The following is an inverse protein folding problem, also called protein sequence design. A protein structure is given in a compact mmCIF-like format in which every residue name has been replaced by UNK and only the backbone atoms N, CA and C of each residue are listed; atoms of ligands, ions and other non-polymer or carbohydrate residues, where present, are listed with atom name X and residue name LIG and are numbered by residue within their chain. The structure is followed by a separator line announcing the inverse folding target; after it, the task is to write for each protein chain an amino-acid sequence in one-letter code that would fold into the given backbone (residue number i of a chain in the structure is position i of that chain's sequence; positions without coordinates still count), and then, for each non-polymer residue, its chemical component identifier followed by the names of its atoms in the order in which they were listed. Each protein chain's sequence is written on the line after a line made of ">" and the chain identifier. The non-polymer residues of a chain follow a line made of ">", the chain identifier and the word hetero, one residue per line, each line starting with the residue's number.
data_IF_311232918338
#
_entry.id   IF_311232918338
#
_cell.length_a   1.000
_cell.length_b   1.000
_cell.length_c   1.000
_cell.angle_alpha   90.00
_cell.angle_beta   90.00
_cell.angle_gamma   90.00
#
_symmetry.space_group_name_H-M   'P 1'
#
loop_
_entity.id
_entity.type
_entity.pdbx_description
1 polymer ?
#
# COMPACT_ATOMS: atom_id res chain seq x y z
N UNK A 1 8.22 -1.27 15.98
CA UNK A 1 8.24 -1.20 14.74
C UNK A 1 9.35 -0.47 13.76
N UNK A 2 9.75 -1.57 12.37
CA UNK A 2 10.53 -1.13 11.69
C UNK A 2 9.80 -0.11 10.81
N UNK A 3 10.76 0.97 10.50
CA UNK A 3 10.49 2.29 10.04
C UNK A 3 11.00 1.77 8.33
N UNK A 4 10.10 2.00 7.35
CA UNK A 4 10.05 1.62 6.20
C UNK A 4 9.73 3.01 5.10
N UNK A 5 10.11 2.98 4.29
CA UNK A 5 10.15 3.61 3.22
C UNK A 5 8.97 3.10 2.31
N UNK A 6 8.13 3.12 1.49
CA UNK A 6 6.95 2.97 1.05
C UNK A 6 6.59 4.10 -0.81
N UNK A 7 6.98 3.13 -1.62
CA UNK A 7 6.94 3.66 -3.15
C UNK A 7 5.51 3.24 -3.81
N UNK A 8 4.70 4.15 -4.31
CA UNK A 8 3.92 3.41 -5.80
C UNK A 8 4.21 3.30 -7.14
N UNK A 9 4.56 1.93 -7.57
CA UNK A 9 5.62 1.53 -8.63
C UNK A 9 4.28 1.96 -9.85
N UNK A 10 2.72 1.90 -9.21
CA UNK A 10 1.85 1.93 -10.37
C UNK A 10 1.07 3.21 -9.69
N UNK A 11 0.13 3.49 -11.17
CA UNK A 11 -1.07 4.62 -10.68
C UNK A 11 -2.10 4.08 -11.79
N UNK A 12 -3.34 4.07 -10.66
CA UNK A 12 -4.69 3.77 -11.23
C UNK A 12 -4.27 2.26 -12.63
N UNK A 13 -4.20 1.51 -12.12
CA UNK A 13 -3.67 0.30 -12.72
C UNK A 13 -2.39 0.66 -13.90
N UNK A 14 -1.66 1.31 -14.31
CA UNK A 14 -0.61 2.00 -14.96
C UNK A 14 0.78 1.70 -14.25
N UNK A 15 1.30 0.60 -14.73
CA UNK A 15 2.86 0.23 -14.14
C UNK A 15 3.95 1.77 -14.23
N UNK A 16 4.37 2.45 -13.41
CA UNK A 16 4.75 3.83 -13.39
C UNK A 16 6.49 3.30 -13.87
N UNK A 17 7.23 4.06 -14.49
CA UNK A 17 8.56 4.07 -14.52
C UNK A 17 9.25 4.75 -13.95
N UNK A 18 10.50 4.49 -13.36
CA UNK A 18 10.85 4.68 -11.53
C UNK A 18 11.07 5.94 -11.97
N UNK A 19 12.06 6.80 -13.10
CA UNK A 19 11.83 8.33 -12.80
C UNK A 19 10.38 8.89 -12.63
N UNK A 20 9.09 8.27 -12.40
CA UNK A 20 7.80 8.68 -12.71
C UNK A 20 7.21 8.20 -11.31
N UNK A 21 8.32 7.83 -10.39
CA UNK A 21 7.92 7.68 -8.69
C UNK A 21 7.68 8.79 -8.31
N UNK A 22 6.59 8.60 -7.40
CA UNK A 22 6.43 9.75 -6.07
C UNK A 22 7.31 10.09 -5.00
N UNK A 23 7.20 10.96 -4.17
CA UNK A 23 8.51 10.90 -3.39
C UNK A 23 8.08 10.01 -2.03
N UNK A 24 8.77 8.97 -1.44
CA UNK A 24 8.84 7.53 -0.71
C UNK A 24 7.97 8.11 0.79
N UNK A 25 6.71 7.95 0.49
CA UNK A 25 6.20 8.03 2.05
C UNK A 25 6.90 7.07 3.32
N UNK A 26 7.10 7.31 4.47
CA UNK A 26 7.62 6.97 5.68
C UNK A 26 7.21 6.49 6.70
N UNK A 27 6.96 5.95 7.16
CA UNK A 27 6.17 5.10 8.13
C UNK A 27 6.57 3.63 8.46
N UNK A 28 5.57 2.94 9.52
CA UNK A 28 5.68 1.72 9.69
C UNK A 28 4.65 1.15 8.84
N UNK A 29 4.80 0.25 8.47
CA UNK A 29 3.33 -0.94 7.59
C UNK A 29 3.04 -1.91 8.48
N UNK A 30 2.04 -1.76 8.60
CA UNK A 30 1.24 -2.29 9.20
C UNK A 30 0.03 -3.25 8.66
N UNK A 31 -0.24 -4.40 8.63
CA UNK A 31 -0.99 -5.45 7.89
C UNK A 31 -2.19 -5.52 9.31
N UNK A 32 -3.32 -5.59 8.76
CA UNK A 32 -4.78 -5.78 9.51
C UNK A 32 -5.41 -6.31 8.58
N UNK A 33 -7.34 -6.06 9.08
CA UNK A 33 -7.85 -7.34 8.58
C UNK A 33 -9.40 -6.59 8.48
N UNK A 34 -10.02 -6.08 8.00
CA UNK A 34 -11.34 -5.48 8.22
C UNK A 34 -12.67 -6.67 7.52
N UNK A 35 -13.78 -6.33 8.15
CA UNK A 35 -15.23 -7.17 7.30
C UNK A 35 -15.31 -5.66 6.29
N UNK A 36 -15.68 -5.76 5.21
CA UNK A 36 -15.91 -5.18 4.00
C UNK A 36 -17.35 -5.41 3.86
N UNK A 37 -18.11 -4.47 3.51
CA UNK A 37 -19.73 -4.76 3.66
C UNK A 37 -19.95 -5.04 2.07
N UNK A 38 -19.11 -3.93 1.54
CA UNK A 38 -19.52 -4.33 -0.53
C UNK A 38 -18.63 -5.59 -0.95
N UNK A 39 -17.25 -6.32 -0.47
CA UNK A 39 -17.19 -7.70 -0.61
C UNK A 39 -18.38 -8.76 0.16
N UNK A 40 -18.87 -8.27 1.15
CA UNK A 40 -19.35 -9.37 2.12
C UNK A 40 -18.76 -10.65 2.98
N UNK A 41 -16.74 -9.58 3.10
CA UNK A 41 -16.00 -11.08 3.63
C UNK A 41 -15.18 -9.92 4.48
N UNK A 42 -14.09 -10.72 5.35
CA UNK A 42 -13.56 -10.22 5.53
C UNK A 42 -11.70 -10.22 4.28
N UNK A 43 -11.27 -8.84 4.50
CA UNK A 43 -9.85 -8.87 3.91
C UNK A 43 -8.76 -8.39 4.41
N UNK A 44 -7.97 -8.75 4.42
CA UNK A 44 -6.50 -7.89 4.85
C UNK A 44 -6.39 -6.96 3.89
N UNK A 45 -5.28 -6.05 4.53
CA UNK A 45 -5.23 -4.94 3.84
C UNK A 45 -3.57 -4.40 4.57
N UNK A 46 -2.65 -3.97 3.51
CA UNK A 46 -1.77 -3.14 4.51
C UNK A 46 -1.61 -2.05 4.45
N UNK A 47 -1.73 -0.86 5.59
CA UNK A 47 -1.68 0.35 5.74
C UNK A 47 -0.28 1.25 6.22
N UNK A 48 -0.28 2.18 5.81
CA UNK A 48 1.20 3.39 6.81
C UNK A 48 0.07 4.19 7.65
N UNK A 49 -0.53 3.59 9.03
CA UNK A 49 -1.70 4.90 9.84
C UNK A 49 -1.08 5.75 9.88
N UNK A 50 -1.69 6.98 9.94
CA UNK A 50 -1.29 8.10 10.45
C UNK A 50 -1.61 8.23 12.25
N UNK A 51 -0.47 8.92 13.03
CA UNK A 51 -0.45 8.94 14.23
C UNK A 51 -1.47 9.14 14.91
N UNK A 52 -2.47 10.28 13.91
CA UNK A 52 -3.57 10.49 14.92
C UNK A 52 -5.02 9.43 14.32
N UNK A 53 -6.39 9.19 14.99
CA UNK A 53 -6.89 8.42 14.92
C UNK A 53 -8.06 8.96 13.77
N UNK A 54 -7.75 10.36 12.86
CA UNK A 54 -8.86 10.95 12.25
C UNK A 54 -8.17 11.56 11.20
N UNK A 55 -6.93 11.76 11.00
CA UNK A 55 -6.00 11.52 9.76
C UNK A 55 -6.55 10.61 8.42
N UNK A 56 -6.68 10.82 7.19
CA UNK A 56 -6.36 10.33 6.38
C UNK A 56 -5.20 9.58 6.25
N UNK A 57 -5.18 8.33 5.60
CA UNK A 57 -3.51 7.53 5.14
C UNK A 57 -3.31 8.59 4.40
N UNK A 58 -1.54 8.26 4.80
CA UNK A 58 -0.31 9.00 4.02
C UNK A 58 -0.60 8.94 2.49
N UNK A 59 -1.36 7.51 2.39
CA UNK A 59 -1.78 7.01 0.83
C UNK A 59 -2.91 5.76 1.22
N UNK A 60 -3.89 5.77 0.61
CA UNK A 60 -4.83 4.61 0.62
C UNK A 60 -4.58 3.17 1.10
N UNK A 61 -4.86 2.69 2.02
CA UNK A 61 -4.67 1.51 1.92
C UNK A 61 -4.47 0.57 0.71
N UNK A 62 -3.44 -0.19 0.67
CA UNK A 62 -3.43 -1.39 -0.41
C UNK A 62 -4.20 -2.67 -0.07
N UNK A 63 -5.67 -3.10 -0.10
CA UNK A 63 -6.80 -4.26 -0.23
C UNK A 63 -5.45 -5.57 -0.83
N UNK A 64 -6.07 -6.95 -0.02
CA UNK A 64 -5.47 -8.24 -1.15
C UNK A 64 -4.69 -7.80 -1.20
N UNK A 65 -3.54 -7.46 -0.13
CA UNK A 65 -1.99 -7.11 -0.58
C UNK A 65 -1.33 -8.68 -0.93
N UNK A 66 -0.27 -9.46 -1.95
CA UNK A 66 0.28 -10.34 -2.29
C UNK A 66 1.87 -9.93 -2.34
N UNK A 67 2.57 -10.42 -1.78
CA UNK A 67 3.91 -10.38 -2.29
C UNK A 67 4.25 -10.62 -3.68
N UNK A 68 5.03 -10.13 -4.26
CA UNK A 68 5.24 -10.11 -5.58
C UNK A 68 6.84 -10.35 -5.90
N UNK A 69 7.28 -9.85 -5.19
CA UNK A 69 8.92 -10.11 -4.82
C UNK A 69 9.28 -9.50 -3.88
N UNK A 70 10.62 -10.28 -3.28
CA UNK A 70 11.30 -9.76 -2.38
C UNK A 70 12.97 -10.08 -1.89
N UNK A 71 13.65 -9.19 -1.48
CA UNK A 71 15.06 -9.05 -1.71
C UNK A 71 15.84 -8.36 -0.29
N UNK A 72 16.87 -8.34 -0.13
CA UNK A 72 17.58 -8.06 1.18
C UNK A 72 17.33 -6.83 1.72
N UNK A 73 16.53 -5.43 1.19
CA UNK A 73 16.47 -4.42 1.59
C UNK A 73 15.25 -4.02 1.22
N UNK A 74 14.46 -4.55 0.56
CA UNK A 74 12.98 -4.32 -0.04
C UNK A 74 12.32 -5.24 -0.40
N UNK A 75 10.85 -4.78 -0.06
CA UNK A 75 9.79 -6.18 -1.27
C UNK A 75 9.08 -4.76 -2.18
N UNK A 76 8.23 -6.00 -3.35
CA UNK A 76 6.93 -5.30 -3.91
C UNK A 76 5.89 -5.99 -3.26
N UNK A 77 5.17 -5.49 -2.79
CA UNK A 77 3.85 -6.16 -2.52
C UNK A 77 2.66 -5.32 -3.47
N UNK A 78 1.60 -6.20 -4.20
CA UNK A 78 0.80 -5.59 -5.09
C UNK A 78 -0.70 -6.16 -4.46
N UNK A 79 -1.62 -4.90 -4.49
CA UNK A 79 -3.06 -5.41 -4.71
C UNK A 79 -4.19 -3.92 -5.58
N UNK A 80 -5.29 -4.01 -4.96
CA UNK A 80 -5.69 -2.80 -5.12
C UNK A 80 -5.99 -1.66 -4.36
N UNK A 81 -6.07 -0.46 -4.37
CA UNK A 81 -6.13 0.81 -3.82
C UNK A 81 -7.52 1.31 -4.47
N UNK A 82 -8.27 1.64 -3.23
CA UNK A 82 -9.48 2.56 -3.68
C UNK A 82 -9.34 3.91 -4.28
N UNK A 83 -8.95 4.47 -5.16
CA UNK A 83 -8.99 5.52 -6.09
C UNK A 83 -10.36 6.31 -6.71
N UNK A 84 -10.98 7.52 -5.99
CA UNK A 84 -12.09 8.17 -6.82
C UNK A 84 -13.05 7.53 -6.92
N UNK A 85 -13.81 6.08 -5.90
CA UNK A 85 -14.53 5.35 -6.04
C UNK A 85 -14.04 3.85 -6.58
N UNK A 86 -12.89 3.87 -7.40
CA UNK A 86 -12.38 2.95 -8.05
C UNK A 86 -11.65 2.45 -8.00
N UNK A 87 -11.86 0.72 -7.56
CA UNK A 87 -10.58 -0.04 -7.66
C UNK A 87 -9.62 -0.47 -8.44
N UNK A 88 -8.14 -0.14 -8.70
CA UNK A 88 -7.34 -0.68 -9.19
C UNK A 88 -6.26 -1.02 -8.87
N UNK A 89 -5.70 -1.97 -9.68
CA UNK A 89 -4.04 -2.54 -9.40
C UNK A 89 -3.30 -1.58 -8.91
N UNK A 90 -2.57 -1.48 -7.81
CA UNK A 90 -1.58 -0.97 -7.24
C UNK A 90 -0.55 -2.39 -6.63
N UNK A 91 0.74 -1.34 -6.85
CA UNK A 91 2.19 -2.21 -6.14
C UNK A 91 2.95 -1.04 -4.98
N UNK A 92 3.20 -1.45 -4.32
CA UNK A 92 3.89 -0.69 -3.15
C UNK A 92 4.81 -1.35 -3.16
N UNK A 93 6.24 -0.53 -3.74
CA UNK A 93 7.71 -0.79 -3.24
C UNK A 93 8.37 -0.41 -1.58
N UNK A 94 8.41 -1.33 -0.93
CA UNK A 94 8.65 -1.15 0.66
C UNK A 94 9.72 -1.29 0.81
N UNK A 95 10.54 -0.65 1.42
CA UNK A 95 12.51 -0.91 1.63
C UNK A 95 12.31 -0.26 3.42
N UNK A 96 13.10 -1.24 3.53
CA UNK A 96 13.72 -0.76 5.20
C UNK A 96 15.40 -0.98 5.36
N UNK A 97 15.73 -0.03 6.33
CA UNK A 97 16.94 0.04 6.44
C UNK A 97 17.93 -0.79 7.85
#
# INVERSE_FOLDING_TARGET
>A
MLTCTVVRTHHQGRKLDQRDWEEPVRGSVEMASIRREDLHRVVEYLCIPRRQANDPDVIPPLWEPHLLTFGGQGMIVVGFEEIDGSHYYQGWYVRWN
#
